data_IF_996472876929
#
_entry.id   IF_996472876929
#
_cell.length_a   1.000
_cell.length_b   1.000
_cell.length_c   1.000
_cell.angle_alpha   90.00
_cell.angle_beta   90.00
_cell.angle_gamma   90.00
#
_symmetry.space_group_name_H-M   'P 1'
#
loop_
_entity.id
_entity.type
_entity.pdbx_description
1 polymer ?
#
# COMPACT_ATOMS: atom_id res chain seq x y z
N UNK A 1 9.17 -9.70 -22.18
CA UNK A 1 9.11 -8.27 -21.52
C UNK A 1 8.16 -8.47 -20.71
N UNK A 2 8.17 -8.73 -19.71
CA UNK A 2 7.58 -8.49 -18.91
C UNK A 2 6.89 -7.63 -18.07
N UNK A 3 5.88 -6.76 -18.26
CA UNK A 3 5.06 -5.73 -17.62
C UNK A 3 4.94 -6.18 -16.16
N UNK A 4 5.27 -6.05 -15.11
CA UNK A 4 4.59 -5.95 -13.67
C UNK A 4 3.36 -5.08 -13.42
N UNK A 5 2.28 -5.32 -14.02
CA UNK A 5 1.43 -3.89 -13.22
C UNK A 5 0.56 -5.12 -12.29
N UNK A 6 0.84 -3.85 -10.64
CA UNK A 6 -0.33 -4.42 -10.16
C UNK A 6 -1.16 -3.30 -9.76
N UNK A 7 -2.71 -4.43 -10.05
CA UNK A 7 -3.95 -3.60 -10.20
C UNK A 7 -4.43 -3.33 -8.61
N UNK A 8 -5.03 -2.30 -8.54
CA UNK A 8 -5.80 -2.10 -7.27
C UNK A 8 -7.30 -2.08 -7.29
N UNK A 9 -7.84 -3.50 -6.53
CA UNK A 9 -9.46 -3.72 -6.62
C UNK A 9 -9.98 -3.36 -5.18
N UNK A 10 -11.16 -2.32 -4.81
CA UNK A 10 -11.72 -1.57 -3.43
C UNK A 10 -13.11 -3.02 -3.91
N UNK A 11 -12.64 -3.54 -2.58
CA UNK A 11 -14.18 -3.96 -2.44
C UNK A 11 -14.37 -4.85 -1.13
N UNK A 12 -15.54 -4.47 -0.28
CA UNK A 12 -16.50 -5.06 0.53
C UNK A 12 -17.09 -6.18 0.29
N UNK A 13 -17.13 -6.87 0.26
CA UNK A 13 -17.81 -8.29 -0.27
C UNK A 13 -19.66 -8.36 0.30
N UNK A 14 -20.51 -8.11 -0.69
CA UNK A 14 -22.00 -8.43 -0.93
C UNK A 14 -22.03 -7.82 -2.38
N UNK A 15 -22.67 -9.41 -2.56
CA UNK A 15 -23.26 -9.18 -4.10
C UNK A 15 -23.92 -8.80 -4.55
N UNK A 16 -24.41 -7.15 -4.19
CA UNK A 16 -25.37 -6.52 -4.96
C UNK A 16 -25.08 -5.33 -5.20
N UNK A 17 -23.76 -4.82 -5.59
CA UNK A 17 -23.21 -3.22 -5.33
C UNK A 17 -22.27 -3.00 -6.81
N UNK A 18 -22.83 -3.17 -7.68
CA UNK A 18 -21.74 -3.19 -8.84
C UNK A 18 -20.93 -1.92 -9.12
N UNK A 19 -21.50 -1.11 -8.74
CA UNK A 19 -21.25 0.79 -9.64
C UNK A 19 -20.31 1.69 -9.13
N UNK A 20 -19.75 0.69 -8.25
CA UNK A 20 -18.70 1.81 -7.26
C UNK A 20 -16.70 0.97 -7.36
N UNK A 21 -16.76 -0.23 -8.11
CA UNK A 21 -15.57 -1.04 -7.78
C UNK A 21 -14.91 -0.20 -9.23
N UNK A 22 -13.91 0.47 -8.69
CA UNK A 22 -12.79 0.67 -9.94
C UNK A 22 -11.27 0.10 -9.71
N UNK A 23 -10.90 -0.75 -10.95
CA UNK A 23 -9.91 -1.32 -11.08
C UNK A 23 -9.09 -0.42 -11.77
N UNK A 24 -8.16 0.17 -11.10
CA UNK A 24 -6.73 1.49 -12.08
C UNK A 24 -5.89 0.66 -11.47
N UNK A 25 -4.88 1.13 -12.58
CA UNK A 25 -3.70 0.73 -12.47
C UNK A 25 -2.92 2.18 -11.52
N UNK A 26 -2.50 1.92 -10.19
CA UNK A 26 -2.02 3.04 -9.61
C UNK A 26 -0.40 3.22 -9.94
N UNK A 27 -0.07 4.27 -10.49
CA UNK A 27 1.39 4.50 -10.11
C UNK A 27 1.19 5.16 -8.76
N UNK A 28 2.87 4.45 -7.97
CA UNK A 28 3.06 4.64 -6.69
C UNK A 28 3.35 5.99 -6.62
N UNK A 29 3.76 7.01 -7.52
CA UNK A 29 3.34 8.37 -7.33
C UNK A 29 1.68 9.68 -6.87
N UNK A 30 1.08 8.74 -7.47
CA UNK A 30 -0.19 9.04 -7.24
C UNK A 30 -0.48 9.11 -5.74
N UNK A 31 -0.14 8.18 -5.14
CA UNK A 31 -0.67 7.46 -3.47
C UNK A 31 0.00 9.67 -3.19
N UNK A 32 -0.88 9.92 -1.82
CA UNK A 32 -0.11 10.76 -1.38
C UNK A 32 -0.36 9.93 0.38
N UNK A 33 0.60 11.08 1.70
CA UNK A 33 1.08 10.61 2.67
C UNK A 33 -0.47 9.69 3.78
N UNK A 34 -1.78 10.28 3.36
CA UNK A 34 -2.81 10.04 3.87
C UNK A 34 -3.74 8.89 3.41
N UNK A 35 -2.62 7.96 2.60
CA UNK A 35 -3.19 6.63 1.56
C UNK A 35 -4.18 7.24 0.43
N UNK A 36 -4.05 8.10 0.57
CA UNK A 36 -5.38 8.37 -0.66
C UNK A 36 -4.88 8.74 -2.12
N UNK A 37 -5.21 8.13 -3.32
CA UNK A 37 -5.06 7.75 -4.61
C UNK A 37 -5.84 9.10 -5.28
N UNK A 38 -5.53 9.89 -6.23
CA UNK A 38 -6.07 11.15 -6.71
C UNK A 38 -6.09 10.30 -8.17
N UNK A 39 -7.16 9.72 -8.97
CA UNK A 39 -7.58 9.89 -10.35
C UNK A 39 -7.49 10.96 -11.27
N UNK A 40 -7.27 10.85 -12.52
CA UNK A 40 -7.25 12.23 -13.43
C UNK A 40 -8.89 12.60 -13.60
N UNK A 41 -9.59 11.84 -12.89
CA UNK A 41 -10.96 12.21 -13.52
C UNK A 41 -11.72 12.69 -11.95
N UNK A 42 -10.98 12.88 -11.24
CA UNK A 42 -11.24 13.68 -9.93
C UNK A 42 -11.79 12.82 -8.71
N UNK A 43 -11.65 11.43 -8.64
CA UNK A 43 -11.62 10.35 -7.60
C UNK A 43 -11.02 9.73 -7.18
N UNK A 44 -11.44 10.25 -5.73
CA UNK A 44 -10.28 9.44 -4.66
C UNK A 44 -10.47 8.34 -4.12
N UNK A 45 -9.14 7.45 -3.98
CA UNK A 45 -9.48 6.41 -3.58
C UNK A 45 -8.76 6.30 -2.29
N UNK A 46 -9.34 5.17 -1.39
CA UNK A 46 -8.13 5.64 -0.46
C UNK A 46 -7.96 4.08 -0.23
N UNK A 47 -6.49 3.76 0.07
CA UNK A 47 -5.41 2.78 0.41
C UNK A 47 -6.25 1.47 1.01
N UNK A 48 -6.37 2.13 2.36
CA UNK A 48 -7.20 1.15 3.63
C UNK A 48 -8.31 -0.02 2.79
N UNK A 49 -9.03 0.63 1.53
CA UNK A 49 -10.05 0.23 0.89
C UNK A 49 -9.50 -0.97 0.04
N UNK A 50 -8.60 -0.53 -0.28
CA UNK A 50 -7.65 -1.90 -1.72
C UNK A 50 -7.66 -2.80 -1.40
N UNK A 51 -7.18 -3.73 -2.43
CA UNK A 51 -6.72 -5.32 -2.98
C UNK A 51 -5.52 -4.51 -3.46
N UNK A 52 -4.57 -5.58 -3.48
CA UNK A 52 -3.15 -5.03 -4.43
C UNK A 52 -2.97 -7.03 -4.69
N UNK A 53 -2.54 -6.96 -6.35
CA UNK A 53 -1.72 -8.57 -6.68
C UNK A 53 -1.00 -8.08 -6.44
N UNK A 54 0.15 -9.44 -5.72
CA UNK A 54 1.14 -9.89 -5.36
C UNK A 54 2.15 -9.92 -6.84
N UNK A 55 3.47 -9.85 -6.74
CA UNK A 55 4.29 -9.90 -7.79
C UNK A 55 4.18 -11.78 -8.11
N UNK A 56 3.43 -12.30 -9.16
CA UNK A 56 4.03 -13.29 -9.65
C UNK A 56 2.71 -14.45 -9.17
N UNK A 57 1.90 -13.80 -8.77
CA UNK A 57 0.16 -13.76 -8.12
C UNK A 57 -1.33 -13.55 -9.01
N UNK A 58 -1.95 -14.35 -8.81
CA UNK A 58 -3.06 -13.85 -9.72
C UNK A 58 -4.24 -13.33 -8.72
N UNK A 59 -4.20 -13.78 -7.56
CA UNK A 59 -5.12 -13.55 -6.68
C UNK A 59 -4.87 -12.22 -5.95
N UNK A 60 -5.98 -11.51 -5.81
CA UNK A 60 -6.56 -10.19 -4.91
C UNK A 60 -6.07 -10.40 -3.48
N UNK A 61 -4.99 -9.41 -2.74
CA UNK A 61 -4.80 -9.75 -1.38
C UNK A 61 -5.18 -8.56 -0.88
N UNK A 62 -6.23 -8.47 0.64
CA UNK A 62 -6.91 -7.14 1.08
C UNK A 62 -5.89 -6.49 1.94
N UNK A 63 -6.05 -5.05 2.16
CA UNK A 63 -5.24 -5.04 3.09
C UNK A 63 -6.06 -4.82 4.32
N UNK A 64 -5.27 -4.92 5.19
CA UNK A 64 -5.51 -5.20 6.56
C UNK A 64 -5.29 -3.67 7.52
N UNK A 65 -4.36 -3.21 7.53
CA UNK A 65 -3.64 -2.54 8.19
C UNK A 65 -2.97 -1.40 7.50
N UNK A 66 -2.79 -0.61 7.95
CA UNK A 66 -1.81 1.22 7.06
C UNK A 66 -1.14 2.00 8.22
N UNK A 67 0.17 2.12 8.22
CA UNK A 67 1.39 2.37 9.12
C UNK A 67 1.96 3.74 8.17
N UNK A 68 2.40 4.95 9.01
CA UNK A 68 3.16 5.89 8.95
C UNK A 68 4.49 5.16 9.15
N UNK A 69 5.59 5.51 8.78
CA UNK A 69 6.78 5.26 8.79
C UNK A 69 7.32 6.01 10.17
N UNK A 70 6.57 7.21 10.84
CA UNK A 70 7.36 7.82 11.85
C UNK A 70 7.09 7.85 12.71
N UNK A 71 6.00 6.54 12.66
CA UNK A 71 5.57 4.97 13.94
C UNK A 71 6.24 3.80 14.20
N UNK A 72 7.46 3.67 13.40
CA UNK A 72 8.45 2.51 13.39
C UNK A 72 9.69 3.01 14.09
N UNK A 73 10.15 1.57 14.81
CA UNK A 73 11.40 1.84 15.19
C UNK A 73 12.96 1.58 14.67
N UNK A 74 12.52 1.55 13.91
CA UNK A 74 13.75 1.47 12.65
C UNK A 74 12.61 1.42 11.41
N UNK A 75 12.39 2.83 10.57
CA UNK A 75 11.96 2.73 9.65
C UNK A 75 12.80 2.47 8.53
N UNK A 76 12.38 1.62 7.52
CA UNK A 76 12.74 1.89 6.28
C UNK A 76 13.09 3.15 5.75
N UNK A 77 13.97 3.73 5.63
CA UNK A 77 14.56 4.59 4.52
C UNK A 77 14.79 4.75 2.73
N UNK A 78 14.95 3.26 2.54
CA UNK A 78 15.32 3.00 1.58
C UNK A 78 14.53 1.79 0.36
N UNK A 79 14.10 2.31 -0.57
CA UNK A 79 13.66 1.28 -1.37
C UNK A 79 15.00 -0.13 -1.35
N UNK A 80 14.90 -1.27 -1.48
CA UNK A 80 15.49 -2.48 -1.71
C UNK A 80 15.56 -2.66 -3.06
N UNK A 81 14.39 -2.41 -4.33
CA UNK A 81 14.66 -2.70 -5.79
C UNK A 81 15.37 -1.47 -6.07
N UNK A 82 15.16 -0.55 -6.05
CA UNK A 82 15.57 0.55 -6.86
C UNK A 82 16.74 1.95 -5.77
N UNK A 83 17.04 1.68 -4.17
CA UNK A 83 17.80 2.03 -3.67
C UNK A 83 17.73 3.51 -3.32
N UNK A 84 16.37 4.33 -4.32
CA UNK A 84 16.17 5.61 -3.50
C UNK A 84 15.38 5.65 -2.19
N UNK A 85 15.32 7.15 -1.92
CA UNK A 85 15.21 7.16 -0.51
C UNK A 85 13.48 6.80 -0.58
N UNK A 86 13.10 6.46 0.93
CA UNK A 86 11.31 6.28 0.84
C UNK A 86 10.96 7.63 1.75
N UNK A 87 10.17 8.33 1.04
CA UNK A 87 9.60 9.46 2.12
C UNK A 87 9.04 8.89 3.06
N UNK A 88 9.29 9.57 4.20
CA UNK A 88 8.86 9.40 5.61
C UNK A 88 7.61 9.43 5.94
N UNK A 89 6.71 10.46 5.00
CA UNK A 89 5.05 9.94 4.71
C UNK A 89 3.97 9.35 4.16
N UNK A 90 4.88 8.11 3.51
CA UNK A 90 4.04 6.99 2.70
C UNK A 90 3.81 6.52 3.25
N UNK A 91 2.64 5.30 3.71
CA UNK A 91 2.12 4.60 3.73
C UNK A 91 2.53 3.13 3.76
N UNK A 92 2.73 2.52 4.72
CA UNK A 92 2.97 1.17 4.47
C UNK A 92 1.78 -0.03 5.18
N UNK A 93 1.37 -0.59 4.19
CA UNK A 93 0.47 -1.24 4.14
C UNK A 93 0.60 -2.77 4.56
N UNK A 94 -0.45 -3.26 5.58
CA UNK A 94 -0.05 -4.96 5.84
C UNK A 94 -1.34 -5.06 5.21
N UNK A 95 -0.91 -6.30 4.35
CA UNK A 95 -1.73 -7.54 3.44
C UNK A 95 -2.31 -8.29 4.15
N UNK A 96 -3.26 -9.19 3.94
CA UNK A 96 -4.06 -10.19 4.44
C UNK A 96 -3.36 -11.41 4.61
N UNK A 97 -2.66 -11.25 3.39
CA UNK A 97 -1.00 -12.38 3.37
C UNK A 97 0.15 -12.32 3.90
N UNK A 98 0.15 -11.45 4.64
CA UNK A 98 1.07 -11.26 5.71
C UNK A 98 2.24 -10.71 5.44
N UNK A 99 1.90 -10.33 4.20
CA UNK A 99 3.03 -9.44 3.67
C UNK A 99 3.04 -7.67 4.10
N UNK A 100 4.01 -7.36 3.90
CA UNK A 100 4.05 -5.67 3.74
C UNK A 100 3.92 -5.10 2.58
N UNK A 101 3.59 -3.84 1.73
CA UNK A 101 3.40 -3.69 1.06
C UNK A 101 3.49 -1.78 0.67
N UNK A 102 4.13 -1.13 0.00
CA UNK A 102 4.34 0.55 0.39
C UNK A 102 4.67 0.93 -1.23
N UNK A 103 3.94 2.45 -1.95
CA UNK A 103 4.11 2.64 -3.08
C UNK A 103 6.31 3.87 -3.03
N UNK A 104 6.58 2.67 -3.85
CA UNK A 104 8.05 3.83 -3.61
C UNK A 104 8.20 4.55 -4.96
N UNK A 105 8.29 5.86 -4.79
CA UNK A 105 8.40 7.57 -5.29
C UNK A 105 8.49 6.65 -6.72
N UNK A 106 10.23 6.11 -7.05
CA UNK A 106 11.06 6.05 -7.78
C UNK A 106 10.93 4.57 -8.46
N UNK A 107 10.34 3.21 -8.31
CA UNK A 107 10.06 2.19 -9.53
C UNK A 107 8.37 1.68 -9.12
N UNK A 108 7.95 1.02 -8.08
CA UNK A 108 6.61 0.11 -8.20
C UNK A 108 6.43 0.18 -7.02
N UNK A 109 5.44 -0.91 -6.45
CA UNK A 109 5.07 -1.55 -5.57
C UNK A 109 6.20 -2.54 -4.90
N UNK A 110 6.68 -2.06 -3.58
CA UNK A 110 7.23 -3.16 -3.07
C UNK A 110 6.78 -4.11 -2.52
N UNK A 111 6.98 -5.19 -1.94
CA UNK A 111 6.36 -6.73 -1.31
C UNK A 111 7.39 -7.00 -0.58
N UNK A 112 7.34 -6.72 0.64
CA UNK A 112 8.43 -7.63 1.65
C UNK A 112 7.55 -8.43 2.81
N UNK A 113 8.19 -9.05 2.79
CA UNK A 113 7.91 -10.53 4.08
C UNK A 113 8.25 -10.53 5.25
N UNK A 114 9.47 -9.30 5.27
CA UNK A 114 10.00 -8.96 6.77
C UNK A 114 8.73 -7.91 7.63
N UNK A 115 8.58 -8.48 8.71
CA UNK A 115 7.92 -7.22 9.77
C UNK A 115 8.92 -5.93 9.66
N UNK A 116 7.99 -5.45 9.47
CA UNK A 116 8.44 -3.87 10.30
C UNK A 116 7.91 -3.59 11.77
N UNK A 117 9.42 -3.45 12.52
CA UNK A 117 9.41 -2.67 13.79
C UNK A 117 8.40 -2.04 14.21
N UNK A 118 7.16 -1.92 14.70
CA UNK A 118 6.40 -0.76 14.81
C UNK A 118 6.39 -0.20 16.60
N UNK A 119 6.52 1.50 16.41
CA UNK A 119 6.31 1.96 17.65
C UNK A 119 4.83 1.33 17.97
N UNK A 120 4.65 0.47 18.60
CA UNK A 120 3.63 0.37 19.59
C UNK A 120 3.25 0.96 20.67
N UNK A 121 2.61 2.02 21.11
CA UNK A 121 2.09 3.11 22.60
C UNK A 121 2.75 2.95 23.74
N UNK A 122 4.45 3.28 23.59
CA UNK A 122 5.18 3.20 24.59
C UNK A 122 4.87 4.00 25.74
N UNK A 123 3.94 4.93 25.65
CA UNK A 123 3.64 6.11 26.51
C UNK A 123 2.46 6.16 27.07
N UNK A 124 1.51 5.39 26.59
CA UNK A 124 0.22 5.78 27.75
C UNK A 124 0.13 4.89 28.82
N UNK A 125 1.24 4.46 29.68
CA UNK A 125 1.56 4.22 31.03
C UNK A 125 2.66 5.13 31.64
N UNK A 126 2.40 6.27 31.81
CA UNK A 126 3.58 6.95 32.91
C UNK A 126 3.31 8.34 33.46
#
# INVERSE_FOLDING_TARGET
>A
MHLYFHHVRVSAMNRKDDENNIDAIVKTNQVDNDGIIHLSNGVKLELSQCRLIPPGSNDYVNVVMMFSLENMYDPITKCPKCRSTIPWDRPILLMDNMQFVYPCSDCEWVWERQSFNMRKFGNENR
#
